data_IF_265657236152
#
_entry.id   IF_265657236152
#
_cell.length_a   1.000
_cell.length_b   1.000
_cell.length_c   1.000
_cell.angle_alpha   90.00
_cell.angle_beta   90.00
_cell.angle_gamma   90.00
#
_symmetry.space_group_name_H-M   'P 1'
#
loop_
_entity.id
_entity.type
_entity.pdbx_description
1 polymer ?
#
# COMPACT_ATOMS: atom_id res chain seq x y z
N UNK A 1 17.52 -15.88 9.86
CA UNK A 1 17.83 -14.58 9.20
C UNK A 1 17.19 -13.57 10.16
N UNK A 2 17.09 -13.14 11.24
CA UNK A 2 15.66 -12.47 12.02
C UNK A 2 15.31 -11.53 11.26
N UNK A 3 13.50 -12.22 10.74
CA UNK A 3 12.43 -11.89 10.55
C UNK A 3 11.55 -10.92 11.74
N UNK A 4 12.25 -9.87 12.18
CA UNK A 4 11.70 -8.77 13.15
C UNK A 4 10.18 -8.36 12.76
N UNK A 5 9.45 -9.27 12.68
CA UNK A 5 8.00 -8.67 11.93
C UNK A 5 7.19 -8.03 13.57
N UNK A 6 7.12 -6.45 13.22
CA UNK A 6 5.49 -6.13 14.04
C UNK A 6 4.49 -6.55 13.07
N UNK A 7 4.52 -7.87 14.16
CA UNK A 7 3.02 -7.79 13.70
C UNK A 7 2.21 -7.05 14.98
N UNK A 8 1.40 -5.68 14.10
CA UNK A 8 -0.07 -5.53 15.11
C UNK A 8 -0.92 -6.22 15.13
N UNK A 9 -0.83 -7.27 15.57
CA UNK A 9 -2.10 -8.39 16.14
C UNK A 9 -2.71 -7.37 16.97
N UNK A 10 -3.56 -6.88 16.73
CA UNK A 10 -4.68 -6.52 17.67
C UNK A 10 -5.72 -7.77 17.86
N UNK A 11 -5.77 -8.35 18.33
CA UNK A 11 -6.41 -9.55 18.90
C UNK A 11 -7.53 -8.57 20.09
N UNK A 12 -9.02 -8.78 19.66
CA UNK A 12 -9.81 -8.38 20.92
C UNK A 12 -10.22 -6.60 20.21
N UNK A 13 -9.15 -6.02 20.24
CA UNK A 13 -9.61 -4.13 19.98
C UNK A 13 -9.78 -4.42 18.80
N UNK A 14 -9.23 -4.95 17.43
CA UNK A 14 -8.76 -4.87 16.16
C UNK A 14 -10.14 -4.81 15.24
N UNK A 15 -11.08 -5.00 15.70
CA UNK A 15 -12.38 -5.23 14.98
C UNK A 15 -13.29 -4.24 14.18
N UNK A 16 -12.69 -3.05 14.87
CA UNK A 16 -13.46 -1.85 15.04
C UNK A 16 -12.19 -0.11 14.42
N UNK A 17 -10.85 -0.78 14.19
CA UNK A 17 -10.16 0.42 14.42
C UNK A 17 -9.94 1.45 12.96
N UNK A 18 -10.21 2.46 12.78
CA UNK A 18 -10.04 3.06 11.42
C UNK A 18 -8.03 3.57 11.12
N UNK A 19 -7.91 3.52 10.41
CA UNK A 19 -6.45 4.35 9.53
C UNK A 19 -6.08 5.88 11.44
N UNK A 20 -6.87 6.39 11.63
CA UNK A 20 -6.39 7.61 12.54
C UNK A 20 -6.83 7.17 13.39
N UNK A 21 -7.12 5.83 14.01
CA UNK A 21 -7.30 5.06 15.56
C UNK A 21 -6.46 4.48 15.82
N UNK A 22 -5.22 3.77 14.53
CA UNK A 22 -3.81 3.75 14.46
C UNK A 22 -3.12 4.42 14.78
N UNK A 23 -3.09 5.42 14.21
CA UNK A 23 -2.57 6.62 13.96
C UNK A 23 -2.63 7.18 15.86
N UNK A 24 -3.56 7.50 16.39
CA UNK A 24 -3.53 7.51 17.85
C UNK A 24 -3.10 6.78 18.82
N UNK A 25 -3.38 5.10 18.36
CA UNK A 25 -2.20 4.31 18.75
C UNK A 25 -1.06 4.43 19.03
N UNK A 26 -0.50 4.71 17.82
CA UNK A 26 1.18 5.00 17.68
C UNK A 26 1.55 6.29 18.16
N UNK A 27 0.47 7.07 18.64
CA UNK A 27 0.64 8.21 19.79
C UNK A 27 1.02 8.17 21.25
N UNK A 28 0.00 6.83 21.58
CA UNK A 28 0.29 6.81 23.12
C UNK A 28 1.24 5.38 23.25
N UNK A 29 1.55 6.44 24.32
CA UNK A 29 2.38 5.62 25.51
C UNK A 29 2.35 4.13 25.74
N UNK A 30 0.43 3.64 25.14
CA UNK A 30 0.03 1.95 25.23
C UNK A 30 1.43 1.12 24.54
N UNK A 31 1.93 1.82 23.96
CA UNK A 31 2.62 1.08 22.91
C UNK A 31 4.02 1.06 23.31
N UNK A 32 3.97 1.25 25.04
CA UNK A 32 5.34 1.20 25.86
C UNK A 32 6.55 0.16 25.57
N UNK A 33 6.00 -1.12 24.85
CA UNK A 33 6.80 -2.64 25.02
C UNK A 33 7.27 -1.57 23.63
N UNK A 34 7.06 -1.20 23.36
CA UNK A 34 8.04 -1.14 21.78
C UNK A 34 8.94 0.14 22.06
N UNK A 35 10.23 0.38 22.18
CA UNK A 35 11.48 1.15 22.23
C UNK A 35 11.73 1.72 21.45
N UNK A 36 12.26 2.70 21.07
CA UNK A 36 12.56 3.30 20.22
C UNK A 36 13.47 2.40 19.75
N UNK A 37 14.36 1.83 20.21
CA UNK A 37 15.61 1.02 19.86
C UNK A 37 15.45 -0.40 19.70
N UNK A 38 13.51 -0.89 19.71
CA UNK A 38 12.87 -1.91 19.37
C UNK A 38 12.61 -1.10 18.00
N UNK A 39 12.30 -0.61 17.66
CA UNK A 39 11.53 0.38 16.09
C UNK A 39 12.59 0.27 15.35
N UNK A 40 14.44 0.84 15.77
CA UNK A 40 15.06 0.82 14.46
C UNK A 40 15.74 -0.38 13.76
N UNK A 41 15.44 -1.42 14.75
CA UNK A 41 15.44 -2.96 14.08
C UNK A 41 14.69 -3.28 13.28
N UNK A 42 13.25 -2.94 13.01
CA UNK A 42 12.34 -3.64 12.20
C UNK A 42 12.35 -3.40 10.89
N UNK A 43 12.36 -4.25 10.03
CA UNK A 43 12.74 -3.76 8.73
C UNK A 43 11.09 -3.83 7.60
N UNK A 44 10.05 -4.38 8.36
CA UNK A 44 9.18 -4.81 7.97
C UNK A 44 8.07 -4.35 9.13
N UNK A 45 7.17 -3.58 8.63
CA UNK A 45 5.35 -3.24 9.33
C UNK A 45 4.65 -4.09 8.68
N UNK A 46 3.59 -4.96 9.17
CA UNK A 46 2.49 -5.23 8.94
C UNK A 46 1.33 -4.59 9.69
N UNK A 47 0.55 -3.94 8.96
CA UNK A 47 -0.86 -2.93 9.80
C UNK A 47 -2.10 -3.37 8.99
N UNK A 48 -2.72 -4.04 10.24
CA UNK A 48 -4.49 -4.37 9.50
C UNK A 48 -4.98 -3.52 9.63
N UNK A 49 -5.92 -3.05 9.12
CA UNK A 49 -6.61 -2.15 8.86
C UNK A 49 -8.00 -3.05 8.60
N UNK A 50 -8.80 -2.83 9.99
CA UNK A 50 -10.23 -3.45 10.05
C UNK A 50 -11.13 -2.73 9.43
N UNK A 51 -11.93 -3.34 8.72
CA UNK A 51 -13.70 -2.65 8.59
C UNK A 51 -14.23 -1.65 9.52
N UNK A 52 -13.95 -0.52 9.03
CA UNK A 52 -14.53 0.95 9.70
C UNK A 52 -15.97 0.98 9.62
N UNK A 53 -16.50 1.16 10.64
CA UNK A 53 -18.19 1.98 11.08
C UNK A 53 -17.90 3.58 10.82
N UNK A 54 -18.99 4.18 10.37
CA UNK A 54 -18.60 5.01 10.38
C UNK A 54 -18.25 5.70 11.84
N UNK A 55 -17.28 7.21 11.48
CA UNK A 55 -16.93 8.25 12.57
C UNK A 55 -15.63 8.73 12.42
N UNK A 56 -16.05 10.07 12.15
CA UNK A 56 -15.12 11.05 11.46
C UNK A 56 -14.23 11.58 12.47
N UNK A 57 -13.09 12.41 11.44
CA UNK A 57 -11.62 13.17 11.62
C UNK A 57 -11.40 13.39 13.11
N UNK A 58 -9.91 13.23 12.31
CA UNK A 58 -8.66 14.12 13.73
C UNK A 58 -7.84 13.23 14.22
N UNK A 59 -6.62 13.27 14.05
CA UNK A 59 -5.19 12.63 14.51
C UNK A 59 -4.21 12.74 13.94
N UNK A 60 -3.93 12.94 12.48
CA UNK A 60 -2.72 12.84 11.52
C UNK A 60 -1.69 13.71 12.09
N UNK A 61 -1.40 14.60 12.68
CA UNK A 61 -0.73 15.35 13.45
C UNK A 61 0.43 14.88 15.12
N UNK A 62 -0.36 14.61 15.44
CA UNK A 62 0.19 13.89 16.84
C UNK A 62 1.62 12.39 16.66
N UNK A 63 1.51 12.11 15.63
CA UNK A 63 2.38 10.61 15.28
C UNK A 63 3.67 11.23 14.67
N UNK A 64 3.32 12.28 13.57
CA UNK A 64 5.09 12.94 12.98
C UNK A 64 6.01 13.51 14.19
N UNK A 65 5.41 13.43 15.19
CA UNK A 65 6.99 14.15 16.34
C UNK A 65 7.49 13.14 16.78
N UNK A 66 6.53 11.65 17.13
CA UNK A 66 6.93 10.81 17.96
C UNK A 66 7.59 9.82 17.03
N UNK A 67 7.62 9.47 15.57
CA UNK A 67 8.44 9.11 14.57
C UNK A 67 8.89 9.95 13.60
N UNK A 68 9.47 10.89 13.99
CA UNK A 68 10.66 11.95 13.02
C UNK A 68 11.92 11.50 13.69
N UNK A 69 12.35 10.59 14.65
CA UNK A 69 13.23 10.26 15.23
C UNK A 69 13.86 9.12 13.98
N UNK A 70 15.11 8.61 13.88
CA UNK A 70 15.80 8.00 13.54
C UNK A 70 15.24 6.30 13.37
N UNK A 71 14.00 5.71 14.07
CA UNK A 71 13.52 4.46 14.09
C UNK A 71 12.75 4.59 13.09
N UNK A 72 11.97 5.71 12.44
CA UNK A 72 11.54 5.53 11.35
C UNK A 72 12.15 5.09 9.77
N UNK A 73 13.71 5.87 9.97
CA UNK A 73 14.27 6.03 8.97
C UNK A 73 14.66 4.90 8.63
N UNK A 74 14.93 3.63 9.53
CA UNK A 74 15.20 2.42 9.13
C UNK A 74 14.32 1.64 8.63
N UNK A 75 13.02 1.59 8.24
CA UNK A 75 11.86 1.00 8.00
C UNK A 75 11.71 1.01 6.48
N UNK A 76 12.11 -0.67 5.88
CA UNK A 76 11.89 -0.60 4.49
C UNK A 76 10.91 -1.19 3.82
N UNK A 77 9.87 -1.72 4.56
CA UNK A 77 8.69 -2.39 3.71
C UNK A 77 7.63 -1.94 4.79
N UNK A 78 6.64 -1.61 3.85
CA UNK A 78 5.15 -1.57 4.56
C UNK A 78 4.56 -2.32 4.16
N UNK A 79 3.56 -3.18 4.73
CA UNK A 79 2.13 -4.02 4.38
C UNK A 79 1.83 -3.37 4.94
N UNK A 80 0.40 -3.29 3.89
CA UNK A 80 -0.62 -2.79 4.57
C UNK A 80 -1.66 -4.04 4.06
N UNK A 81 -2.13 -4.51 4.91
CA UNK A 81 -3.13 -5.93 5.20
C UNK A 81 -4.64 -5.23 5.68
N UNK A 82 -5.14 -4.50 4.41
CA UNK A 82 -6.59 -4.08 4.78
C UNK A 82 -7.77 -5.08 4.52
N UNK A 83 -8.37 -5.31 5.98
CA UNK A 83 -9.34 -6.18 5.68
C UNK A 83 -10.62 -5.74 5.24
N UNK A 84 -10.88 -5.69 3.74
CA UNK A 84 -11.63 -5.84 2.91
C UNK A 84 -12.90 -6.77 2.90
N UNK A 85 -13.63 -6.45 3.90
CA UNK A 85 -14.63 -7.02 4.19
C UNK A 85 -15.83 -6.92 2.52
N UNK A 86 -16.03 -8.32 2.26
CA UNK A 86 -17.26 -8.44 1.06
C UNK A 86 -18.27 -7.34 0.51
N UNK A 87 -18.25 -6.45 1.35
CA UNK A 87 -19.17 -5.68 1.17
C UNK A 87 -19.37 -4.09 -0.19
N UNK A 88 -19.43 -5.09 -1.16
CA UNK A 88 -19.36 -4.22 -2.03
C UNK A 88 -19.55 -2.80 -3.19
N UNK A 89 -19.83 -1.82 -2.45
CA UNK A 89 -19.47 -0.45 -2.60
C UNK A 89 -19.11 0.83 -1.62
N UNK A 90 -19.48 1.09 -0.30
CA UNK A 90 -19.19 2.33 0.90
C UNK A 90 -17.19 2.14 1.15
N UNK A 91 -16.49 1.59 0.52
CA UNK A 91 -14.97 1.61 1.35
C UNK A 91 -13.93 1.94 1.29
N UNK A 92 -13.92 1.79 -0.21
CA UNK A 92 -12.10 1.99 -1.07
C UNK A 92 -11.75 3.30 -0.75
N UNK A 93 -12.17 4.52 -0.86
CA UNK A 93 -12.76 5.90 -0.86
C UNK A 93 -11.77 6.12 0.81
N UNK A 94 -12.12 5.65 1.90
CA UNK A 94 -11.27 6.03 3.01
C UNK A 94 -10.23 5.05 3.44
N UNK A 95 -10.65 3.48 2.90
CA UNK A 95 -8.84 2.50 3.38
C UNK A 95 -8.30 3.25 2.19
N UNK A 96 -8.12 3.79 1.01
CA UNK A 96 -6.99 4.51 0.54
C UNK A 96 -6.52 6.20 1.53
N UNK A 97 -7.35 6.52 2.28
CA UNK A 97 -6.99 7.66 2.81
C UNK A 97 -6.36 7.25 3.75
N UNK A 98 -6.87 6.56 4.28
CA UNK A 98 -5.99 5.76 5.93
C UNK A 98 -4.98 5.47 5.60
N UNK A 99 -4.75 4.38 3.98
CA UNK A 99 -3.38 3.71 3.76
C UNK A 99 -2.43 5.23 3.38
N UNK A 100 -3.01 6.06 2.87
CA UNK A 100 -1.84 7.30 2.29
C UNK A 100 -1.59 8.12 4.06
N UNK A 101 -2.40 7.97 5.09
CA UNK A 101 -1.95 8.40 5.89
C UNK A 101 -0.85 7.74 6.86
N UNK A 102 -1.12 6.26 6.83
CA UNK A 102 -0.34 5.32 7.61
C UNK A 102 1.61 5.37 6.70
N UNK A 103 0.90 5.68 5.68
CA UNK A 103 2.62 5.43 4.85
C UNK A 103 3.17 7.06 4.70
N UNK A 104 2.38 7.71 5.21
CA UNK A 104 2.88 9.13 5.45
C UNK A 104 3.73 9.08 6.67
N UNK A 105 3.47 8.07 7.67
CA UNK A 105 4.53 8.26 8.97
C UNK A 105 5.59 7.43 8.61
N UNK A 106 5.88 6.97 7.31
CA UNK A 106 7.19 5.73 7.37
C UNK A 106 7.77 6.82 5.59
N UNK A 107 8.59 7.59 5.81
CA UNK A 107 9.27 8.06 4.54
C UNK A 107 10.14 7.65 3.75
N UNK A 108 10.64 6.34 4.48
CA UNK A 108 11.79 5.71 3.59
C UNK A 108 11.09 4.53 3.16
N UNK A 109 9.73 4.02 3.36
CA UNK A 109 9.27 3.11 2.51
C UNK A 109 10.01 2.53 0.82
N UNK A 110 10.03 1.62 1.14
CA UNK A 110 11.07 1.35 -0.72
C UNK A 110 9.55 0.21 -0.76
N UNK A 111 9.12 -0.72 -0.31
CA UNK A 111 8.13 -1.76 -0.83
C UNK A 111 6.66 -1.48 -0.11
N UNK A 112 5.41 -1.35 -0.74
CA UNK A 112 3.94 -1.52 -0.33
C UNK A 112 3.72 -2.54 -0.79
N UNK A 113 3.08 -3.51 -0.25
CA UNK A 113 1.93 -4.38 -0.35
C UNK A 113 0.91 -4.03 0.26
N UNK A 114 -0.30 -3.40 -0.46
CA UNK A 114 -1.47 -3.25 -0.28
C UNK A 114 -2.70 -3.42 -1.16
N UNK A 115 -3.27 -4.91 -1.30
CA UNK A 115 -4.22 -6.20 -1.74
C UNK A 115 -5.40 -5.00 -1.88
N UNK A 116 -6.16 -4.94 -3.10
CA UNK A 116 -7.43 -4.55 -3.55
C UNK A 116 -7.80 -3.34 -2.84
N UNK A 117 -6.52 -2.15 -2.96
CA UNK A 117 -6.52 -0.82 -2.61
C UNK A 117 -6.35 -0.47 -4.27
N UNK A 118 -7.97 0.40 -4.61
CA UNK A 118 -8.11 1.22 -5.77
C UNK A 118 -7.35 2.82 -5.43
N UNK A 119 -5.79 2.95 -5.88
CA UNK A 119 -5.58 4.42 -5.74
C UNK A 119 -6.04 5.39 -6.67
N UNK A 120 -6.68 6.39 -6.20
CA UNK A 120 -7.01 7.54 -6.83
C UNK A 120 -6.86 9.09 -5.96
N UNK A 121 -6.33 9.68 -7.28
CA UNK A 121 -5.89 11.32 -6.27
C UNK A 121 -6.63 11.90 -5.66
N UNK A 122 -8.07 12.06 -5.77
CA UNK A 122 -8.43 12.51 -4.39
C UNK A 122 -8.26 12.03 -3.36
N UNK A 123 -7.64 10.74 -2.40
CA UNK A 123 -7.58 9.94 -1.51
C UNK A 123 -6.52 9.68 -1.20
N UNK A 124 -4.97 9.02 -2.58
CA UNK A 124 -4.09 9.65 -2.30
C UNK A 124 -3.26 10.55 -3.29
N UNK A 125 -2.70 11.80 -2.53
CA UNK A 125 -2.11 12.74 -3.20
C UNK A 125 -0.84 12.47 -3.30
N UNK A 126 -0.21 12.08 -2.20
CA UNK A 126 1.53 12.12 -2.10
C UNK A 126 2.24 11.30 -2.93
N UNK A 127 3.62 11.77 -3.88
CA UNK A 127 4.17 10.93 -4.33
C UNK A 127 4.90 10.18 -3.07
N UNK A 128 5.36 9.06 -3.64
CA UNK A 128 6.59 8.14 -2.80
C UNK A 128 7.51 7.76 -3.81
N UNK A 129 8.74 8.62 -4.03
CA UNK A 129 10.06 8.50 -4.32
C UNK A 129 11.12 7.66 -4.31
N UNK A 130 10.97 7.30 -2.90
CA UNK A 130 11.26 6.05 -2.46
C UNK A 130 11.13 4.34 -2.79
N UNK A 131 9.48 4.94 -3.07
CA UNK A 131 9.06 2.87 -3.40
C UNK A 131 9.26 3.09 -4.55
N UNK A 132 9.59 1.45 -4.50
CA UNK A 132 10.33 0.88 -6.08
C UNK A 132 9.68 -0.48 -5.82
N UNK A 133 8.81 -0.88 -4.98
CA UNK A 133 7.79 -2.12 -5.33
C UNK A 133 6.64 -2.29 -4.79
N UNK A 134 5.55 -2.18 -5.64
CA UNK A 134 4.12 -2.30 -5.55
C UNK A 134 3.52 -3.18 -5.68
N UNK A 135 2.47 -3.79 -4.57
CA UNK A 135 1.49 -5.14 -4.68
C UNK A 135 0.33 -5.02 -4.04
N UNK A 136 -0.55 -4.43 -5.67
CA UNK A 136 -1.57 -3.58 -5.31
C UNK A 136 -2.66 -4.81 -6.10
N UNK A 137 -2.45 -6.29 -6.56
CA UNK A 137 -3.07 -7.22 -7.11
C UNK A 137 -3.92 -7.66 -6.12
N UNK A 138 -5.15 -8.15 -6.71
CA UNK A 138 -6.50 -9.12 -6.47
C UNK A 138 -6.13 -9.99 -4.90
N UNK A 139 -7.08 -10.83 -4.22
CA UNK A 139 -6.69 -11.53 -3.48
C UNK A 139 -7.64 -12.48 -3.53
N UNK A 140 -7.22 -13.66 -3.07
CA UNK A 140 -8.20 -15.33 -3.42
C UNK A 140 -9.06 -14.56 -2.46
N UNK A 141 -9.53 -13.72 -1.11
CA UNK A 141 -10.72 -13.61 -0.57
C UNK A 141 -11.83 -12.37 -1.30
N UNK A 142 -11.20 -11.23 -2.17
CA UNK A 142 -12.06 -10.00 -2.78
C UNK A 142 -10.93 -9.79 -4.09
N UNK A 143 -12.48 -9.43 -4.56
CA UNK A 143 -12.05 -8.93 -5.72
C UNK A 143 -11.50 -7.66 -6.10
N UNK A 144 -10.82 -7.08 -6.59
CA UNK A 144 -9.98 -5.86 -6.36
C UNK A 144 -10.88 -4.89 -7.70
N UNK A 145 -11.43 -3.75 -7.30
CA UNK A 145 -12.16 -2.95 -8.13
C UNK A 145 -11.08 -1.89 -8.67
N UNK A 146 -9.56 -2.25 -8.88
CA UNK A 146 -8.93 -1.31 -9.57
C UNK A 146 -8.97 -1.77 -11.20
N UNK A 147 -9.85 -0.35 -11.43
CA UNK A 147 -9.95 0.20 -12.63
C UNK A 147 -9.21 0.27 -13.57
N UNK A 148 -8.15 0.85 -13.47
CA UNK A 148 -7.47 2.00 -13.96
C UNK A 148 -6.27 1.97 -12.97
N UNK A 149 -4.52 2.60 -13.64
CA UNK A 149 -3.34 2.38 -13.16
C UNK A 149 -2.92 3.97 -13.52
N UNK A 150 -3.93 4.49 -13.88
CA UNK A 150 -3.74 6.32 -14.02
C UNK A 150 -3.12 7.19 -13.13
N UNK A 151 -3.41 7.00 -11.53
CA UNK A 151 -2.09 7.36 -10.73
C UNK A 151 -1.18 6.70 -9.99
N UNK A 152 -0.56 5.66 -10.70
CA UNK A 152 0.95 5.11 -10.28
C UNK A 152 1.42 5.67 -11.04
N UNK A 153 1.76 6.23 -12.34
CA UNK A 153 2.84 6.83 -12.75
C UNK A 153 3.21 8.10 -12.11
N UNK A 154 2.33 8.54 -11.58
CA UNK A 154 2.58 9.96 -10.53
C UNK A 154 3.04 9.58 -9.55
N UNK A 155 2.06 9.13 -8.57
CA UNK A 155 2.35 8.63 -7.48
C UNK A 155 3.81 7.42 -7.21
N UNK A 156 4.38 6.60 -7.91
CA UNK A 156 5.31 5.81 -7.83
C UNK A 156 6.16 5.99 -8.96
N UNK A 157 6.92 6.92 -9.44
CA UNK A 157 7.81 7.60 -10.25
C UNK A 157 8.81 6.73 -10.49
N UNK A 158 9.19 5.56 -9.27
CA UNK A 158 10.64 5.19 -9.27
C UNK A 158 10.12 3.43 -9.18
N UNK A 159 8.92 3.49 -9.66
CA UNK A 159 8.97 1.85 -9.51
C UNK A 159 9.62 0.91 -10.74
N UNK A 160 10.13 -0.23 -9.82
CA UNK A 160 10.97 -1.47 -10.27
C UNK A 160 9.99 -2.62 -10.47
N UNK A 161 9.25 -2.59 -9.68
CA UNK A 161 8.16 -3.84 -9.76
C UNK A 161 7.01 -3.30 -9.35
N UNK A 162 6.01 -3.71 -10.09
CA UNK A 162 4.53 -3.84 -10.15
C UNK A 162 3.53 -4.46 -10.13
N UNK A 163 2.88 -5.32 -9.38
CA UNK A 163 1.85 -6.48 -9.25
C UNK A 163 0.55 -5.78 -8.94
N UNK A 164 -0.20 -5.96 -10.29
CA UNK A 164 -1.53 -5.62 -10.09
C UNK A 164 -2.47 -7.10 -10.92
N UNK A 165 -1.96 -8.00 -10.24
CA UNK A 165 -2.59 -9.22 -10.85
C UNK A 165 -4.17 -9.41 -10.27
N UNK A 166 -5.29 -9.96 -11.04
CA UNK A 166 -6.63 -10.08 -10.42
C UNK A 166 -7.28 -8.88 -10.18
N UNK A 167 -7.04 -7.74 -11.04
CA UNK A 167 -7.79 -6.65 -11.03
C UNK A 167 -8.74 -6.01 -12.04
N UNK A 168 -9.03 -5.32 -12.17
CA UNK A 168 -10.60 -4.47 -13.54
C UNK A 168 -9.59 -4.02 -14.26
N UNK A 169 -8.29 -3.67 -14.35
CA UNK A 169 -7.25 -3.09 -15.13
C UNK A 169 -7.59 -3.31 -16.59
N UNK A 170 -7.51 -2.55 -17.85
CA UNK A 170 -8.50 -2.78 -18.78
C UNK A 170 -6.98 -2.06 -19.62
N UNK A 171 -6.38 -1.23 -19.06
CA UNK A 171 -5.70 -0.35 -20.10
C UNK A 171 -4.44 -0.31 -19.25
N UNK A 172 -2.88 0.08 -19.74
CA UNK A 172 -2.42 -0.07 -19.88
C UNK A 172 -1.27 1.10 -20.07
N UNK A 173 -1.72 2.05 -20.85
CA UNK A 173 -1.47 3.03 -21.47
C UNK A 173 -0.85 4.44 -20.19
N UNK A 174 -1.22 4.53 -19.05
CA UNK A 174 -0.24 4.99 -18.03
C UNK A 174 1.20 4.29 -17.45
N UNK A 175 1.40 3.10 -17.86
CA UNK A 175 2.57 2.25 -17.63
C UNK A 175 3.53 2.64 -18.84
N UNK A 176 2.89 3.16 -20.19
CA UNK A 176 4.23 3.80 -20.68
C UNK A 176 5.27 4.22 -20.43
N UNK A 177 5.38 5.65 -19.57
CA UNK A 177 6.76 6.30 -19.15
C UNK A 177 7.38 5.33 -18.23
N UNK A 178 6.79 4.47 -17.24
CA UNK A 178 7.67 3.63 -16.38
C UNK A 178 8.53 3.61 -17.08
N UNK A 179 10.04 3.61 -17.18
CA UNK A 179 10.79 3.31 -18.01
C UNK A 179 11.93 2.60 -16.64
N UNK A 180 11.29 2.33 -15.28
CA UNK A 180 12.54 2.21 -13.70
C UNK A 180 11.93 0.86 -14.02
N UNK A 181 10.72 0.25 -14.57
CA UNK A 181 9.93 -0.76 -14.22
C UNK A 181 10.65 -1.98 -15.27
N UNK A 182 11.24 -3.06 -14.38
CA UNK A 182 12.31 -4.25 -14.35
C UNK A 182 10.74 -5.57 -14.16
N UNK A 183 10.22 -5.74 -13.75
CA UNK A 183 9.08 -6.85 -13.15
C UNK A 183 7.77 -5.78 -13.21
N UNK A 184 6.56 -6.66 -13.97
CA UNK A 184 5.33 -6.18 -14.27
C UNK A 184 4.38 -7.46 -14.18
N UNK A 185 3.52 -7.72 -13.49
CA UNK A 185 2.63 -8.69 -13.19
C UNK A 185 1.53 -8.38 -13.59
N UNK A 186 0.56 -8.49 -14.65
CA UNK A 186 -0.83 -8.59 -14.69
C UNK A 186 -1.56 -9.49 -15.47
N UNK A 187 -1.70 -10.56 -14.62
CA UNK A 187 -1.78 -12.08 -15.00
C UNK A 187 -3.65 -11.67 -14.26
N UNK A 188 -4.56 -12.27 -14.73
CA UNK A 188 -6.03 -12.19 -14.72
C UNK A 188 -7.08 -10.97 -14.55
N UNK A 189 -6.10 -10.16 -15.19
CA UNK A 189 -6.54 -8.52 -15.73
C UNK A 189 -7.30 -8.93 -17.18
N UNK A 190 -8.32 -7.96 -17.54
CA UNK A 190 -8.83 -8.07 -18.99
C UNK A 190 -8.32 -7.30 -20.16
N UNK A 191 -6.87 -6.95 -19.86
CA UNK A 191 -5.92 -5.96 -20.91
C UNK A 191 -6.16 -6.74 -22.05
N UNK A 192 -6.52 -5.70 -23.33
CA UNK A 192 -6.29 -6.08 -24.20
C UNK A 192 -5.34 -5.48 -25.47
N UNK A 193 -4.54 -4.97 -25.03
CA UNK A 193 -3.19 -4.55 -25.63
C UNK A 193 -1.94 -4.42 -24.57
N UNK A 194 -0.76 -5.17 -25.12
CA UNK A 194 0.63 -4.79 -24.63
C UNK A 194 1.43 -3.97 -25.04
N UNK A 195 0.67 -2.83 -26.25
CA UNK A 195 1.30 -1.63 -26.65
C UNK A 195 1.88 -0.56 -26.01
N UNK A 196 1.71 -0.14 -24.93
CA UNK A 196 2.22 1.01 -23.86
C UNK A 196 3.17 0.33 -23.26
N UNK A 197 3.70 -1.01 -23.40
CA UNK A 197 5.02 -1.91 -22.68
C UNK A 197 6.04 -1.68 -23.93
N UNK A 198 5.76 -1.50 -25.02
CA UNK A 198 6.88 -1.67 -26.15
C UNK A 198 8.13 -1.10 -25.79
N UNK A 199 7.45 0.68 -25.00
CA UNK A 199 9.01 1.35 -24.62
C UNK A 199 9.92 1.28 -23.52
N UNK A 200 9.42 -0.14 -22.56
CA UNK A 200 9.91 -0.27 -21.25
C UNK A 200 10.78 -1.70 -21.33
N UNK A 201 12.15 -0.75 -21.83
CA UNK A 201 13.48 -1.25 -21.82
C UNK A 201 14.09 -2.20 -20.77
N UNK A 202 13.77 -1.89 -20.08
CA UNK A 202 14.72 -2.59 -18.72
C UNK A 202 13.88 -3.66 -18.22
N UNK A 203 12.37 -3.97 -18.72
CA UNK A 203 11.36 -4.59 -18.42
C UNK A 203 12.20 -6.07 -18.23
N UNK A 204 12.06 -7.04 -17.48
CA UNK A 204 12.84 -7.91 -17.93
C UNK A 204 11.99 -9.41 -17.31
N UNK A 205 11.12 -9.21 -16.57
CA UNK A 205 9.76 -10.05 -16.10
C UNK A 205 8.03 -9.76 -16.71
N UNK A 206 7.37 -10.20 -16.84
CA UNK A 206 5.97 -9.87 -17.11
C UNK A 206 5.28 -11.33 -17.10
N UNK A 207 4.34 -11.49 -16.60
CA UNK A 207 3.37 -11.95 -16.20
C UNK A 207 1.94 -11.64 -16.63
N UNK A 208 1.57 -12.27 -18.31
CA UNK A 208 0.45 -11.90 -18.99
C UNK A 208 -0.77 -13.75 -18.28
N UNK A 209 -0.30 -13.84 -17.55
CA UNK A 209 -1.14 -15.49 -17.82
C UNK A 209 -2.84 -15.30 -17.57
N UNK A 210 -3.68 -15.82 -18.12
CA UNK A 210 -4.92 -15.75 -17.66
C UNK A 210 -5.56 -14.36 -18.09
N UNK A 211 -4.60 -13.39 -19.07
CA UNK A 211 -5.53 -11.92 -19.42
C UNK A 211 -6.23 -12.39 -20.46
N UNK A 212 -7.26 -12.01 -21.05
CA UNK A 212 -8.54 -12.03 -22.26
C UNK A 212 -8.46 -10.83 -23.24
#
# INVERSE_FOLDING_TARGET
MEVRVLLILADAFAEHMSGTDFLRLLSTSRLTAFSTLRLAVLRRIVVVVPPSVAQADVGSELVKERFSSDAATSMATLKLSLNLESASNYRTAKHVRDAELIANVFPNVVSIEAKCINFDLAHWSTPRTMVTHLDIGGSYFVHSELGSVLPIPFLFPHLTSLNIAETYVRELDPLATMHTLTHLNVSGTPIKSLVPLLGLKNLESLDISSTR
#
